data_IF_370502949708
#
_entry.id   IF_370502949708
#
_cell.length_a   1.000
_cell.length_b   1.000
_cell.length_c   1.000
_cell.angle_alpha   90.00
_cell.angle_beta   90.00
_cell.angle_gamma   90.00
#
_symmetry.space_group_name_H-M   'P 1'
#
loop_
_entity.id
_entity.type
_entity.pdbx_description
1 polymer ?
#
# COMPACT_ATOMS: atom_id res chain seq x y z
N UNK A 1 5.49 -29.64 4.57
CA UNK A 1 6.65 -29.01 4.06
C UNK A 1 6.64 -27.58 5.39
N UNK A 2 7.66 -28.01 5.87
CA UNK A 2 7.58 -26.87 7.17
C UNK A 2 8.63 -25.79 6.87
N UNK A 3 7.52 -24.53 6.87
CA UNK A 3 8.08 -23.25 6.30
C UNK A 3 9.25 -22.72 7.78
N UNK A 4 10.47 -23.60 7.65
CA UNK A 4 10.69 -22.56 9.12
C UNK A 4 11.75 -21.30 8.69
N UNK A 5 10.86 -20.25 8.36
CA UNK A 5 10.97 -18.89 8.73
C UNK A 5 11.40 -18.36 10.30
N UNK A 6 12.78 -18.08 10.59
CA UNK A 6 13.04 -17.04 11.62
C UNK A 6 12.53 -15.77 11.62
N UNK A 7 11.70 -15.46 11.35
CA UNK A 7 11.05 -14.06 11.18
C UNK A 7 11.17 -13.05 12.62
N UNK A 8 12.39 -12.50 12.70
CA UNK A 8 12.57 -11.79 14.22
C UNK A 8 11.38 -10.06 14.25
N UNK A 9 11.40 -9.97 15.05
CA UNK A 9 10.69 -8.63 15.16
C UNK A 9 11.50 -7.53 14.93
N UNK A 10 11.22 -6.50 13.81
CA UNK A 10 11.84 -5.30 13.27
C UNK A 10 11.98 -5.15 12.22
N UNK A 11 10.75 -4.67 11.57
CA UNK A 11 10.64 -4.15 10.32
C UNK A 11 11.30 -2.76 9.90
N UNK A 12 12.36 -2.76 8.69
CA UNK A 12 13.16 -1.90 8.57
C UNK A 12 12.12 -0.94 8.01
N UNK A 13 12.51 0.48 8.48
CA UNK A 13 11.29 1.33 7.48
C UNK A 13 11.64 1.42 6.27
N UNK A 14 12.87 0.99 5.85
CA UNK A 14 13.26 0.89 4.27
C UNK A 14 12.27 0.05 3.62
N UNK A 15 12.07 -1.01 4.29
CA UNK A 15 11.01 -2.00 3.61
C UNK A 15 9.54 -1.68 3.38
N UNK A 16 9.28 -1.03 4.22
CA UNK A 16 7.08 -0.06 4.03
C UNK A 16 7.97 0.67 2.85
N UNK A 17 9.14 1.41 2.28
CA UNK A 17 9.18 2.92 1.09
C UNK A 17 8.70 1.78 -0.10
N UNK A 18 9.02 0.11 -0.04
CA UNK A 18 9.05 -0.36 -1.23
C UNK A 18 7.66 -0.73 -1.69
N UNK A 19 6.39 -0.66 -0.67
CA UNK A 19 5.22 -0.62 -0.83
C UNK A 19 4.65 0.55 -2.15
N UNK A 20 3.72 0.30 -3.10
CA UNK A 20 2.77 0.96 -4.00
C UNK A 20 2.45 1.94 -3.10
N UNK A 21 1.57 2.10 -2.13
CA UNK A 21 0.84 2.38 -1.50
C UNK A 21 1.46 3.77 -0.66
N UNK A 22 2.46 3.60 0.00
CA UNK A 22 3.29 4.58 0.98
C UNK A 22 3.68 4.93 -0.35
N UNK A 23 4.48 4.95 -1.63
CA UNK A 23 5.10 5.46 -2.42
C UNK A 23 4.02 6.65 -3.13
N UNK A 24 2.58 6.11 -3.51
CA UNK A 24 1.64 7.10 -3.51
C UNK A 24 1.60 8.08 -3.25
N UNK A 25 1.58 8.01 -1.86
CA UNK A 25 1.23 9.09 -0.62
C UNK A 25 2.84 9.67 -0.41
N UNK A 26 3.76 9.61 -0.60
CA UNK A 26 4.99 10.13 -0.74
C UNK A 26 4.81 11.32 -2.10
N UNK A 27 4.71 11.08 -3.08
CA UNK A 27 4.86 11.42 -4.64
C UNK A 27 3.28 12.36 -4.81
N UNK A 28 2.57 12.13 -3.59
CA UNK A 28 1.14 13.04 -3.39
C UNK A 28 1.67 14.26 -2.71
N UNK A 29 2.65 13.62 -1.47
CA UNK A 29 3.10 15.10 -0.56
C UNK A 29 4.14 15.68 -1.51
N UNK A 30 5.05 15.30 -2.52
CA UNK A 30 5.90 15.65 -3.64
C UNK A 30 5.21 16.81 -4.05
N UNK A 31 3.90 16.01 -4.79
CA UNK A 31 3.22 17.09 -5.71
C UNK A 31 2.52 18.31 -5.23
N UNK A 32 2.14 18.09 -4.01
CA UNK A 32 1.80 19.33 -2.71
C UNK A 32 2.57 20.16 -2.43
N UNK A 33 3.95 19.68 -2.76
CA UNK A 33 5.14 20.73 -1.83
C UNK A 33 5.34 21.70 -3.34
N UNK A 34 5.80 20.87 -4.91
CA UNK A 34 5.24 21.72 -6.05
C UNK A 34 4.71 22.67 -6.15
N UNK A 35 3.20 22.61 -5.90
CA UNK A 35 1.56 23.27 -5.72
C UNK A 35 2.08 24.41 -4.86
N UNK A 36 2.37 24.17 -3.71
CA UNK A 36 2.82 25.49 -2.62
C UNK A 36 3.67 26.02 -3.34
N UNK A 37 4.91 25.65 -4.05
CA UNK A 37 5.86 26.33 -4.47
C UNK A 37 5.45 27.42 -5.86
N UNK A 38 4.79 26.55 -6.56
CA UNK A 38 4.02 27.25 -7.17
C UNK A 38 3.14 28.39 -6.97
N UNK A 39 2.49 28.44 -6.40
CA UNK A 39 1.88 29.65 -5.08
C UNK A 39 2.59 30.46 -4.63
N UNK A 40 4.01 30.09 -4.57
CA UNK A 40 5.20 31.53 -4.12
C UNK A 40 5.35 31.97 -5.20
N UNK A 41 5.64 31.42 -6.70
CA UNK A 41 6.13 31.75 -7.70
C UNK A 41 5.46 33.03 -8.27
N UNK A 42 3.79 33.20 -8.06
CA UNK A 42 3.28 33.99 -8.01
C UNK A 42 3.38 35.24 -7.27
N UNK A 43 4.66 35.44 -6.72
CA UNK A 43 4.49 36.63 -6.02
C UNK A 43 5.51 37.32 -6.62
N UNK A 44 6.53 36.52 -7.24
CA UNK A 44 7.76 37.09 -8.60
C UNK A 44 6.90 37.67 -9.53
N UNK A 45 7.85 38.47 -10.34
CA UNK A 45 7.58 38.82 -11.90
C UNK A 45 7.96 37.74 -12.64
N UNK A 46 7.14 37.74 -13.51
CA UNK A 46 6.65 37.08 -14.81
C UNK A 46 7.28 37.87 -15.62
N UNK A 47 8.47 36.77 -16.23
CA UNK A 47 8.97 37.02 -17.65
C UNK A 47 8.00 36.59 -18.96
N UNK A 48 7.80 37.49 -19.63
CA UNK A 48 7.35 36.99 -21.06
C UNK A 48 7.34 37.25 -21.81
N UNK A 49 8.42 35.88 -23.21
CA UNK A 49 8.74 36.24 -24.53
C UNK A 49 7.78 35.57 -25.29
N UNK A 50 7.01 36.82 -26.07
CA UNK A 50 6.49 35.97 -27.15
C UNK A 50 7.61 36.63 -28.87
N UNK A 51 7.47 36.11 -29.57
CA UNK A 51 8.11 35.76 -31.04
C UNK A 51 6.94 35.56 -31.92
N UNK A 52 6.61 36.56 -32.82
CA UNK A 52 6.33 35.81 -34.14
C UNK A 52 6.96 36.40 -35.44
N UNK A 53 6.34 35.37 -36.52
CA UNK A 53 7.16 35.38 -37.66
C UNK A 53 6.00 35.35 -38.95
N UNK A 54 5.85 36.45 -39.91
CA UNK A 54 4.81 36.23 -40.62
C UNK A 54 5.32 37.09 -42.09
N UNK A 55 4.80 36.78 -43.04
CA UNK A 55 4.77 37.35 -44.14
C UNK A 55 3.90 38.19 -44.56
N UNK A 56 4.27 39.48 -44.94
CA UNK A 56 2.85 40.50 -45.33
C UNK A 56 2.83 40.59 -46.82
N UNK A 57 1.62 39.90 -47.48
CA UNK A 57 1.56 40.13 -48.84
C UNK A 57 0.72 41.44 -48.73
N UNK A 58 0.49 42.17 -49.78
CA UNK A 58 -0.21 43.40 -50.44
C UNK A 58 -1.65 42.56 -51.38
N UNK A 59 -2.68 42.77 -50.81
CA UNK A 59 -3.76 42.27 -51.73
C UNK A 59 -3.76 42.16 -53.22
N UNK A 60 -3.27 40.78 -53.99
CA UNK A 60 -3.59 40.83 -55.68
C UNK A 60 -2.37 40.26 -55.78
N UNK A 61 -1.06 40.26 -55.16
CA UNK A 61 0.38 40.06 -55.81
C UNK A 61 0.28 38.51 -55.31
N UNK A 62 0.50 37.34 -56.25
CA UNK A 62 0.67 36.42 -56.19
C UNK A 62 2.46 35.43 -56.20
N UNK A 63 3.16 36.76 -55.98
CA UNK A 63 4.75 36.21 -55.50
C UNK A 63 5.19 36.10 -54.59
N UNK A 64 5.93 36.19 -53.58
CA UNK A 64 6.31 35.76 -52.80
C UNK A 64 7.98 36.89 -52.96
N UNK A 65 7.24 37.97 -52.56
CA UNK A 65 8.67 39.08 -52.20
C UNK A 65 9.22 38.53 -50.52
N UNK A 66 10.94 38.47 -51.25
CA UNK A 66 11.22 37.66 -49.54
C UNK A 66 11.88 39.07 -48.75
N UNK A 67 11.50 40.87 -49.47
CA UNK A 67 11.79 41.71 -48.48
C UNK A 67 10.60 42.00 -47.51
N UNK A 68 9.44 41.49 -47.43
CA UNK A 68 8.39 41.53 -46.53
C UNK A 68 8.28 40.36 -45.67
N UNK A 69 9.69 39.72 -45.01
CA UNK A 69 9.42 38.96 -43.80
C UNK A 69 9.68 39.45 -42.70
N UNK A 70 8.61 39.46 -41.83
CA UNK A 70 8.71 40.55 -40.83
C UNK A 70 8.87 39.36 -39.30
N UNK A 71 9.75 39.91 -38.60
CA UNK A 71 10.07 39.32 -37.23
C UNK A 71 10.05 40.12 -36.27
N UNK A 72 8.83 39.31 -35.40
CA UNK A 72 8.76 40.61 -34.04
C UNK A 72 9.41 39.58 -32.98
N UNK A 73 9.90 40.33 -31.62
CA UNK A 73 10.27 39.89 -30.75
C UNK A 73 10.17 40.64 -28.94
N UNK A 74 9.35 40.03 -28.64
CA UNK A 74 8.80 41.44 -27.73
C UNK A 74 8.38 40.48 -26.50
N UNK A 75 9.76 40.99 -25.30
CA UNK A 75 9.82 40.89 -23.99
C UNK A 75 9.06 41.64 -23.11
N UNK A 76 8.57 41.02 -22.26
CA UNK A 76 7.79 41.93 -21.27
C UNK A 76 7.60 41.32 -19.68
N UNK A 77 7.54 42.50 -18.42
CA UNK A 77 7.85 41.97 -17.48
C UNK A 77 6.35 42.51 -16.76
N UNK A 78 5.89 41.23 -15.93
CA UNK A 78 4.76 41.68 -15.54
C UNK A 78 4.81 41.27 -14.04
N UNK A 79 4.27 42.47 -12.87
CA UNK A 79 4.56 41.98 -11.89
C UNK A 79 3.24 42.55 -10.69
N UNK A 80 2.19 41.53 -10.38
CA UNK A 80 0.41 41.71 -9.69
C UNK A 80 0.75 42.22 -8.80
N UNK A 81 0.79 43.46 -8.14
CA UNK A 81 1.36 44.07 -6.99
C UNK A 81 -0.23 43.90 -6.18
N UNK A 82 -1.10 44.21 -7.17
CA UNK A 82 -2.86 43.93 -6.14
C UNK A 82 -3.87 43.15 -7.39
N UNK A 83 -4.08 41.86 -6.56
CA UNK A 83 -4.17 40.69 -7.06
C UNK A 83 -5.66 40.29 -6.14
N UNK A 84 -6.55 41.44 -5.40
CA UNK A 84 -7.50 41.21 -4.51
C UNK A 84 -7.25 40.09 -3.81
N UNK A 85 -6.44 40.04 -3.44
CA UNK A 85 -5.64 39.10 -2.14
C UNK A 85 -5.64 37.23 -2.66
N UNK A 86 -5.89 37.69 -4.01
CA UNK A 86 -5.87 36.05 -4.55
C UNK A 86 -4.76 35.33 -4.13
N UNK A 87 -3.58 35.66 -4.12
CA UNK A 87 -2.39 35.19 -5.02
C UNK A 87 -1.94 34.64 -2.87
N UNK A 88 -2.75 35.43 -1.81
CA UNK A 88 -2.26 35.29 -0.79
C UNK A 88 -3.22 34.01 -0.29
N UNK A 89 -4.50 34.24 -0.84
CA UNK A 89 -5.56 33.28 -0.52
C UNK A 89 -5.04 31.61 -0.98
N UNK A 90 -4.43 32.26 -2.45
CA UNK A 90 -3.95 30.53 -2.90
C UNK A 90 -2.74 30.27 -2.35
N UNK A 91 -2.19 30.91 -1.70
CA UNK A 91 -0.49 30.36 -0.85
C UNK A 91 -1.05 29.60 0.23
N UNK A 92 -2.06 30.34 0.81
CA UNK A 92 -2.79 29.74 2.25
C UNK A 92 -3.03 28.18 1.63
N UNK A 93 -4.41 28.28 1.14
CA UNK A 93 -5.12 27.22 0.64
C UNK A 93 -4.17 25.86 0.27
N UNK A 94 -2.72 26.23 -0.85
CA UNK A 94 -1.54 25.18 -0.65
C UNK A 94 -1.25 24.69 0.15
N UNK A 95 -0.29 25.54 1.01
CA UNK A 95 -0.15 25.11 2.47
C UNK A 95 -0.91 24.05 3.05
N UNK A 96 -2.16 24.39 3.59
CA UNK A 96 -3.00 23.46 4.11
C UNK A 96 -3.21 22.17 3.41
N UNK A 97 -3.05 22.03 1.92
CA UNK A 97 -3.60 20.99 1.05
C UNK A 97 -1.75 20.22 1.18
N UNK A 98 -0.90 21.18 1.54
CA UNK A 98 0.53 20.29 1.90
C UNK A 98 0.59 19.69 3.30
N UNK A 99 -0.04 20.69 4.01
CA UNK A 99 -0.26 19.94 5.47
C UNK A 99 -1.02 18.25 5.73
N UNK A 100 -2.13 18.22 4.77
CA UNK A 100 -2.78 17.87 4.71
C UNK A 100 -2.68 16.52 4.20
N UNK A 101 -1.67 16.45 3.12
CA UNK A 101 -0.83 15.27 2.57
C UNK A 101 0.21 14.72 3.11
N UNK A 102 1.01 15.55 4.06
CA UNK A 102 1.49 15.27 5.14
C UNK A 102 1.11 14.43 5.85
N UNK A 103 0.10 14.70 6.38
CA UNK A 103 -0.63 14.00 7.53
C UNK A 103 -1.02 12.40 6.78
N UNK A 104 -1.59 12.41 5.61
CA UNK A 104 -2.40 11.27 5.02
C UNK A 104 -1.11 10.35 4.40
N UNK A 105 0.14 10.78 4.35
CA UNK A 105 1.53 10.06 3.93
C UNK A 105 1.83 9.53 5.19
N UNK A 106 1.75 10.07 6.58
CA UNK A 106 2.06 9.79 8.21
C UNK A 106 0.99 8.81 8.40
N UNK A 107 -0.18 8.72 7.97
CA UNK A 107 -1.75 7.80 8.13
C UNK A 107 -0.94 6.53 7.15
N UNK A 108 -0.56 6.40 6.13
CA UNK A 108 -0.36 5.58 5.10
C UNK A 108 1.02 4.82 5.91
N UNK A 109 1.94 5.33 6.43
CA UNK A 109 3.02 4.57 6.80
C UNK A 109 2.54 3.57 8.43
N UNK A 110 1.68 4.67 9.12
CA UNK A 110 1.32 4.22 10.29
C UNK A 110 0.19 2.93 9.85
N UNK A 111 -0.72 2.70 8.98
CA UNK A 111 -1.36 1.94 8.41
C UNK A 111 -0.39 0.76 7.99
N UNK A 112 0.30 0.68 7.08
CA UNK A 112 1.49 -0.26 6.41
C UNK A 112 2.04 -0.88 7.69
N UNK A 113 2.79 0.01 8.68
CA UNK A 113 3.39 -0.64 9.75
C UNK A 113 2.35 -1.66 10.70
N UNK A 114 1.23 -1.42 10.78
CA UNK A 114 0.06 -1.66 11.77
C UNK A 114 -0.36 -3.27 10.54
N UNK A 115 -0.50 -3.09 9.52
CA UNK A 115 -0.45 -4.30 8.57
C UNK A 115 0.23 -5.93 8.69
N UNK A 116 1.78 -5.08 8.53
CA UNK A 116 3.08 -6.21 9.20
C UNK A 116 3.03 -6.86 10.25
N UNK A 117 2.20 -6.12 11.65
CA UNK A 117 2.94 -6.01 12.94
C UNK A 117 1.33 -7.44 13.10
N UNK A 118 0.04 -7.01 12.07
CA UNK A 118 -0.93 -8.25 12.39
C UNK A 118 -0.76 -9.22 11.77
N UNK A 119 -0.06 -9.08 10.02
CA UNK A 119 0.21 -10.22 9.79
C UNK A 119 1.43 -11.17 10.75
N UNK A 120 2.47 -10.63 11.42
CA UNK A 120 3.47 -11.18 11.68
C UNK A 120 2.36 -11.79 13.16
N UNK A 121 1.68 -11.29 13.64
CA UNK A 121 1.28 -11.96 15.01
C UNK A 121 0.34 -13.00 14.77
N UNK A 122 -0.13 -12.87 13.35
CA UNK A 122 -1.21 -13.96 12.92
C UNK A 122 -0.03 -15.21 12.52
N UNK A 123 0.98 -15.26 11.86
CA UNK A 123 1.67 -15.99 11.36
C UNK A 123 2.60 -16.80 12.74
N UNK A 124 2.87 -15.76 14.18
CA UNK A 124 3.44 -16.55 15.19
C UNK A 124 2.43 -17.29 15.70
N UNK A 125 1.05 -16.78 15.76
CA UNK A 125 -0.06 -17.44 16.43
C UNK A 125 -0.71 -19.03 16.01
N UNK A 126 -0.39 -19.20 14.54
CA UNK A 126 -0.60 -19.97 14.09
C UNK A 126 -0.22 -21.30 14.05
N UNK A 127 1.49 -20.67 13.66
CA UNK A 127 2.43 -21.25 14.07
C UNK A 127 2.99 -22.24 15.55
N UNK A 128 2.63 -21.27 16.59
CA UNK A 128 2.53 -21.77 17.77
C UNK A 128 1.20 -22.48 17.96
N UNK A 129 -0.21 -23.11 17.41
CA UNK A 129 -1.22 -23.50 16.97
C UNK A 129 -0.87 -24.82 17.03
N UNK A 130 0.43 -25.31 15.91
CA UNK A 130 0.58 -26.33 15.02
C UNK A 130 1.08 -26.97 15.69
N UNK A 131 1.89 -27.08 16.55
CA UNK A 131 2.60 -27.78 17.69
C UNK A 131 1.21 -28.47 18.21
N UNK A 132 -0.01 -27.50 19.10
CA UNK A 132 -0.90 -27.91 19.71
C UNK A 132 -1.92 -28.85 19.36
N UNK A 133 -2.38 -28.30 18.44
CA UNK A 133 -3.24 -29.53 17.64
C UNK A 133 -2.65 -30.79 16.91
N UNK A 134 -1.19 -30.99 16.77
CA UNK A 134 -1.17 -32.12 16.23
C UNK A 134 -0.81 -33.02 17.66
N UNK A 135 -0.46 -32.42 18.91
CA UNK A 135 -0.83 -32.79 20.17
C UNK A 135 -2.00 -33.52 20.31
N UNK A 136 -3.03 -32.73 20.07
CA UNK A 136 -4.47 -32.89 20.11
C UNK A 136 -4.36 -34.10 19.85
N UNK A 137 -4.29 -33.65 17.93
CA UNK A 137 -4.96 -35.32 17.35
C UNK A 137 -4.24 -36.55 17.86
N UNK A 138 -3.04 -36.47 18.46
CA UNK A 138 -2.30 -37.49 18.76
C UNK A 138 -3.00 -37.90 20.10
N UNK A 139 -3.27 -37.03 20.91
CA UNK A 139 -4.08 -37.87 21.90
C UNK A 139 -5.65 -38.34 21.75
N UNK A 140 -6.26 -37.68 20.94
CA UNK A 140 -7.65 -37.91 20.59
C UNK A 140 -7.27 -39.46 19.63
N UNK A 141 -6.81 -39.38 19.14
CA UNK A 141 -6.26 -41.22 18.28
C UNK A 141 -6.14 -42.21 19.21
N UNK A 142 -5.14 -41.83 20.22
CA UNK A 142 -5.05 -42.77 21.44
C UNK A 142 -5.72 -42.76 22.23
N UNK A 143 -6.98 -42.40 22.34
CA UNK A 143 -8.35 -42.33 22.72
C UNK A 143 -9.18 -42.97 22.30
N UNK A 144 -9.21 -42.72 20.67
CA UNK A 144 -10.27 -43.92 19.74
C UNK A 144 -9.73 -45.26 19.90
N UNK A 145 -8.50 -45.47 19.88
CA UNK A 145 -7.98 -47.11 20.03
C UNK A 145 -8.43 -47.53 21.46
N UNK A 146 -8.19 -46.53 22.08
CA UNK A 146 -8.65 -47.22 23.80
C UNK A 146 -9.79 -47.62 23.80
N UNK A 147 -10.66 -46.47 22.95
CA UNK A 147 -12.16 -46.61 23.16
C UNK A 147 -12.30 -48.34 22.09
N UNK A 148 -12.08 -48.21 21.22
CA UNK A 148 -12.24 -49.02 20.17
C UNK A 148 -11.57 -50.57 21.14
N UNK A 149 -10.96 -50.99 21.81
CA UNK A 149 -10.37 -52.04 22.37
C UNK A 149 -11.49 -52.11 23.92
N UNK A 150 -11.95 -50.79 24.68
CA UNK A 150 -13.00 -51.13 25.63
C UNK A 150 -13.88 -52.00 24.98
N UNK A 151 -14.58 -51.31 23.93
CA UNK A 151 -15.78 -51.93 23.25
C UNK A 151 -15.95 -53.51 22.94
N UNK A 152 -14.62 -54.34 22.31
CA UNK A 152 -14.25 -55.34 21.89
C UNK A 152 -14.35 -56.15 23.16
N UNK A 153 -14.01 -55.27 24.52
CA UNK A 153 -14.03 -56.27 26.05
C UNK A 153 -15.57 -56.08 26.01
N UNK A 154 -16.18 -55.80 25.89
CA UNK A 154 -17.53 -55.37 26.14
C UNK A 154 -18.11 -54.27 27.28
N UNK A 155 -17.32 -53.51 27.97
CA UNK A 155 -16.68 -52.23 28.58
C UNK A 155 -17.39 -51.27 28.33
N UNK A 156 -18.04 -50.82 26.84
CA UNK A 156 -18.00 -49.60 26.41
C UNK A 156 -19.28 -50.02 25.25
N UNK A 157 -19.97 -48.73 24.86
CA UNK A 157 -20.77 -48.82 23.73
C UNK A 157 -20.52 -48.12 22.45
N UNK A 158 -21.36 -48.45 21.29
CA UNK A 158 -21.01 -47.93 19.94
C UNK A 158 -20.85 -47.01 19.86
N UNK A 159 -21.48 -46.01 20.72
CA UNK A 159 -22.08 -44.43 20.72
C UNK A 159 -20.50 -43.80 20.95
N UNK A 160 -20.23 -43.99 22.06
CA UNK A 160 -18.96 -43.80 22.89
C UNK A 160 -17.65 -43.65 21.67
N UNK A 161 -17.58 -44.70 20.82
CA UNK A 161 -16.66 -44.86 20.07
C UNK A 161 -17.30 -43.92 18.61
N UNK A 162 -18.11 -43.70 18.65
CA UNK A 162 -18.64 -42.73 17.21
C UNK A 162 -18.18 -41.68 17.71
N UNK A 163 -18.32 -41.29 19.27
CA UNK A 163 -18.09 -40.07 19.71
C UNK A 163 -16.64 -39.53 19.57
N UNK A 164 -16.17 -40.70 20.12
CA UNK A 164 -14.59 -40.49 20.27
C UNK A 164 -14.11 -40.10 18.24
N UNK A 165 -14.73 -40.87 17.54
CA UNK A 165 -14.59 -40.53 15.60
C UNK A 165 -15.11 -39.25 15.83
N UNK A 166 -15.73 -38.88 15.88
CA UNK A 166 -16.24 -37.33 15.57
C UNK A 166 -14.87 -36.41 16.00
N UNK A 167 -15.14 -36.52 17.50
CA UNK A 167 -13.98 -35.50 17.97
C UNK A 167 -12.80 -35.52 17.57
N UNK A 168 -12.03 -36.88 16.87
CA UNK A 168 -10.96 -37.23 16.01
C UNK A 168 -11.12 -36.37 15.00
N UNK A 169 -12.24 -36.45 14.14
CA UNK A 169 -12.34 -35.85 12.79
C UNK A 169 -12.58 -33.97 12.86
N UNK A 170 -13.14 -33.94 13.86
CA UNK A 170 -13.14 -32.46 14.37
C UNK A 170 -11.55 -31.56 14.63
N UNK A 171 -10.69 -32.53 15.52
CA UNK A 171 -9.37 -32.22 15.74
C UNK A 171 -8.62 -31.80 14.34
N UNK A 172 -8.82 -32.97 13.57
CA UNK A 172 -7.96 -32.70 12.32
C UNK A 172 -8.49 -31.58 11.31
N UNK A 173 -9.70 -31.66 11.50
CA UNK A 173 -10.11 -30.84 10.95
C UNK A 173 -9.60 -28.95 11.07
N UNK A 174 -9.77 -28.90 12.14
CA UNK A 174 -9.19 -27.97 12.92
C UNK A 174 -7.40 -27.69 12.91
N UNK A 175 -6.82 -28.99 12.72
CA UNK A 175 -5.32 -28.61 12.30
C UNK A 175 -5.43 -28.35 11.12
N UNK A 176 -6.19 -28.99 10.08
CA UNK A 176 -5.82 -28.37 8.40
C UNK A 176 -6.17 -27.00 8.07
N UNK A 177 -6.77 -26.50 8.73
CA UNK A 177 -7.55 -24.90 8.97
C UNK A 177 -6.40 -24.36 9.72
N UNK A 178 -6.04 -24.80 10.52
CA UNK A 178 -4.52 -23.59 11.27
C UNK A 178 -3.17 -23.82 10.44
N UNK A 179 -3.34 -25.00 9.75
CA UNK A 179 -2.16 -25.09 8.04
C UNK A 179 -2.40 -24.12 7.41
N UNK A 180 -3.56 -24.19 7.20
CA UNK A 180 -4.05 -23.11 5.83
C UNK A 180 -4.24 -21.45 6.01
N UNK A 181 -4.57 -21.13 7.72
CA UNK A 181 -3.95 -20.15 8.16
C UNK A 181 -3.02 -19.60 8.33
N UNK A 182 -1.98 -20.29 8.36
CA UNK A 182 -0.28 -20.22 8.68
C UNK A 182 0.23 -20.11 6.75
N UNK A 183 -0.22 -20.50 6.58
CA UNK A 183 0.26 -20.03 4.55
C UNK A 183 -0.56 -19.01 4.65
N UNK A 184 -1.70 -18.86 4.52
CA UNK A 184 -2.39 -17.33 4.24
C UNK A 184 -1.36 -16.41 5.22
N UNK A 185 -1.27 -16.29 6.01
CA UNK A 185 -0.21 -15.44 7.08
C UNK A 185 0.64 -15.24 6.44
N UNK A 186 1.91 -16.34 5.96
CA UNK A 186 3.30 -15.74 5.13
C UNK A 186 2.90 -15.08 4.34
N UNK A 187 1.90 -15.04 3.54
CA UNK A 187 1.35 -14.77 1.99
C UNK A 187 0.92 -13.38 2.32
N UNK A 188 0.20 -13.43 3.27
CA UNK A 188 -0.42 -11.32 4.02
C UNK A 188 1.21 -10.65 4.21
N UNK A 189 1.75 -11.31 5.00
CA UNK A 189 3.38 -10.85 5.59
C UNK A 189 4.04 -10.69 4.08
N UNK A 190 4.16 -11.20 3.17
CA UNK A 190 4.72 -11.27 2.22
C UNK A 190 4.77 -10.09 1.11
N UNK A 191 2.66 -9.55 1.09
CA UNK A 191 2.06 -8.52 0.68
C UNK A 191 2.42 -7.20 1.35
N UNK A 192 2.08 -7.81 2.84
CA UNK A 192 2.81 -6.43 3.99
C UNK A 192 4.02 -5.83 3.47
N UNK A 193 4.64 -6.22 3.10
CA UNK A 193 6.23 -5.91 3.55
C UNK A 193 6.53 -5.01 1.48
N UNK A 194 5.18 -5.47 0.87
CA UNK A 194 5.55 -4.92 -0.56
C UNK A 194 6.11 -5.86 -1.70
N UNK A 195 6.08 -7.10 -1.28
CA UNK A 195 6.46 -8.13 -1.99
C UNK A 195 5.62 -8.53 -3.85
N UNK A 196 5.97 -8.88 -4.26
CA UNK A 196 5.10 -9.25 -5.63
C UNK A 196 5.29 -8.07 -6.67
N UNK A 197 6.73 -7.79 -6.77
CA UNK A 197 7.03 -6.64 -7.61
C UNK A 197 8.24 -6.99 -8.35
N UNK A 198 8.50 -8.36 -8.77
CA UNK A 198 9.30 -8.22 -9.59
C UNK A 198 8.71 -8.53 -11.12
#
# INVERSE_FOLDING_TARGET
>A
MQLDCDITVGVPLQMLSNRPDVRSAERSLEAAFYATNQARSAFYPQITLSGSVGWTNAVGSAILNPGKFLAEALGSLTLPLFNKGQNVAQLRISKAQQEETRLAFQQALLNAGSEVNDALTAYQTSHAKTSIYSKQVESLQTALRSTKLLMQHGNTNYLEVLTAQQSLLNAELQQVANMFTEVQSVISLYQALGGGRD
#
